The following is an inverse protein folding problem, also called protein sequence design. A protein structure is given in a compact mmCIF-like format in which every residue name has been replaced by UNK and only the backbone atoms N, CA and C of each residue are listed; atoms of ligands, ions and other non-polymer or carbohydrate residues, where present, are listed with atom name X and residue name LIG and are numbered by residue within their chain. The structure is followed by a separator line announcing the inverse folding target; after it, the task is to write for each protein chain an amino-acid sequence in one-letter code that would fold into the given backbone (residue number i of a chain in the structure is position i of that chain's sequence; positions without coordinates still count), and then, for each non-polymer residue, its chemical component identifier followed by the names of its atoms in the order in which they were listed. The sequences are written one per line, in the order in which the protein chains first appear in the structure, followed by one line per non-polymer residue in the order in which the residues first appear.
data_IF_417911320246
#
_entry.id   IF_417911320246
#
_cell.length_a   1.000
_cell.length_b   1.000
_cell.length_c   1.000
_cell.angle_alpha   90.00
_cell.angle_beta   90.00
_cell.angle_gamma   90.00
#
_symmetry.space_group_name_H-M   'P 1'
#
loop_
_entity.id
_entity.type
_entity.pdbx_description
1 polymer ?
#
# COMPACT_ATOMS: atom_id res chain seq x y z
N UNK A 1 -28.17 -38.05 -4.35
CA UNK A 1 -29.49 -37.65 -3.55
C UNK A 1 -28.65 -37.62 -1.99
N UNK A 2 -29.94 -37.37 -1.43
CA UNK A 2 -29.70 -37.16 0.07
C UNK A 2 -31.85 -37.42 0.70
N UNK A 3 -31.76 -38.25 1.73
CA UNK A 3 -32.75 -38.70 1.91
C UNK A 3 -33.99 -37.61 2.42
N UNK A 4 -33.45 -36.50 3.19
CA UNK A 4 -34.57 -35.63 3.10
C UNK A 4 -34.75 -34.71 2.41
N UNK A 5 -34.48 -35.03 0.77
CA UNK A 5 -34.56 -34.04 -0.40
C UNK A 5 -35.91 -35.19 -1.21
N UNK A 6 -36.06 -35.47 -1.41
CA UNK A 6 -37.25 -37.26 -1.93
C UNK A 6 -36.79 -36.81 -3.35
N UNK A 7 -35.42 -37.67 -3.74
CA UNK A 7 -34.77 -37.51 -4.70
C UNK A 7 -34.48 -36.53 -5.42
N UNK A 8 -34.61 -35.42 -4.98
CA UNK A 8 -35.01 -34.39 -6.01
C UNK A 8 -32.94 -33.71 -5.83
N UNK A 9 -32.41 -33.27 -7.26
CA UNK A 9 -31.11 -33.02 -7.68
C UNK A 9 -31.15 -31.68 -6.69
N UNK A 10 -29.86 -31.40 -6.37
CA UNK A 10 -29.74 -29.77 -5.92
C UNK A 10 -28.24 -29.64 -6.81
N UNK A 11 -28.50 -28.50 -7.23
CA UNK A 11 -27.66 -27.89 -8.57
C UNK A 11 -27.19 -26.69 -7.94
N UNK A 12 -25.85 -26.69 -7.65
CA UNK A 12 -25.07 -25.01 -7.19
C UNK A 12 -23.93 -24.76 -8.43
N UNK A 13 -24.08 -23.23 -8.59
CA UNK A 13 -22.76 -22.95 -9.01
C UNK A 13 -21.70 -22.60 -8.39
N UNK A 14 -20.56 -23.19 -8.44
CA UNK A 14 -19.50 -22.44 -7.76
C UNK A 14 -18.47 -22.26 -8.66
N UNK A 15 -17.09 -21.48 -7.86
CA UNK A 15 -16.31 -21.38 -9.13
C UNK A 15 -15.34 -22.56 -8.94
N UNK A 16 -14.97 -23.23 -10.74
CA UNK A 16 -14.41 -24.13 -10.91
C UNK A 16 -13.27 -24.83 -9.88
N UNK A 17 -12.61 -23.85 -9.69
CA UNK A 17 -11.36 -23.75 -8.68
C UNK A 17 -12.01 -24.10 -7.29
N UNK A 18 -12.82 -24.47 -6.83
CA UNK A 18 -13.72 -24.97 -5.95
C UNK A 18 -14.38 -26.08 -5.86
N UNK A 19 -14.69 -26.75 -6.91
CA UNK A 19 -15.49 -27.62 -6.81
C UNK A 19 -15.44 -28.92 -6.76
N UNK A 20 -14.04 -29.12 -6.69
CA UNK A 20 -14.38 -30.23 -5.34
C UNK A 20 -13.88 -30.06 -3.48
N UNK A 21 -13.37 -29.13 -3.61
CA UNK A 21 -13.76 -28.37 -2.11
C UNK A 21 -15.49 -28.90 -1.78
N UNK A 22 -16.10 -28.23 -2.90
CA UNK A 22 -17.46 -27.65 -2.71
C UNK A 22 -18.47 -29.29 -2.72
N UNK A 23 -17.90 -30.69 -3.69
CA UNK A 23 -18.49 -31.49 -3.58
C UNK A 23 -18.51 -32.18 -2.34
N UNK A 24 -16.91 -32.69 -1.87
CA UNK A 24 -16.55 -33.03 -0.91
C UNK A 24 -17.09 -32.24 0.97
N UNK A 25 -17.73 -30.87 0.41
CA UNK A 25 -18.46 -30.69 1.93
C UNK A 25 -19.75 -30.92 1.84
N UNK A 26 -20.42 -31.35 0.49
CA UNK A 26 -22.21 -31.58 0.04
C UNK A 26 -21.60 -33.26 0.59
N UNK A 27 -20.59 -34.25 0.37
CA UNK A 27 -20.72 -35.58 0.15
C UNK A 27 -20.66 -35.53 2.10
N UNK A 28 -20.10 -34.61 3.18
CA UNK A 28 -20.24 -34.73 4.20
C UNK A 28 -21.55 -34.58 4.92
N UNK A 29 -21.95 -33.87 4.18
CA UNK A 29 -23.65 -33.58 3.97
C UNK A 29 -24.86 -34.77 4.06
N UNK A 30 -23.84 -35.58 3.48
CA UNK A 30 -24.59 -36.66 3.16
C UNK A 30 -25.23 -36.69 1.43
N UNK A 31 -24.89 -35.68 0.81
CA UNK A 31 -25.25 -35.70 -0.59
C UNK A 31 -23.95 -36.28 -1.56
N UNK A 32 -25.23 -37.35 -2.26
CA UNK A 32 -23.58 -37.99 -3.68
C UNK A 32 -23.73 -37.03 -4.63
N UNK A 33 -22.29 -37.03 -5.14
CA UNK A 33 -22.06 -36.38 -6.54
C UNK A 33 -22.66 -37.25 -7.47
N UNK A 34 -22.68 -36.28 -8.64
CA UNK A 34 -23.68 -36.62 -9.62
C UNK A 34 -22.46 -36.58 -11.23
N UNK A 35 -22.26 -37.35 -11.54
CA UNK A 35 -20.75 -36.82 -12.65
C UNK A 35 -21.50 -36.04 -13.92
N UNK A 36 -20.40 -35.14 -14.01
CA UNK A 36 -20.68 -33.75 -14.88
C UNK A 36 -20.87 -31.96 -14.24
N UNK A 37 -19.86 -31.79 -14.70
CA UNK A 37 -19.71 -30.46 -14.02
C UNK A 37 -19.67 -29.40 -15.12
N UNK A 38 -20.68 -29.07 -15.92
CA UNK A 38 -20.58 -28.67 -17.22
C UNK A 38 -20.45 -26.44 -16.53
N UNK A 39 -19.03 -26.21 -17.66
CA UNK A 39 -18.93 -24.54 -17.10
C UNK A 39 -19.97 -23.68 -17.81
N UNK A 40 -20.59 -22.89 -16.94
CA UNK A 40 -21.83 -22.25 -17.50
C UNK A 40 -21.34 -20.68 -17.40
N UNK A 41 -20.42 -20.21 -17.07
CA UNK A 41 -20.04 -18.66 -17.12
C UNK A 41 -18.36 -18.42 -16.01
N UNK A 42 -17.90 -17.28 -16.18
CA UNK A 42 -16.87 -17.03 -15.90
C UNK A 42 -17.10 -16.13 -14.35
N UNK A 43 -16.18 -16.11 -13.32
CA UNK A 43 -16.38 -15.15 -11.99
C UNK A 43 -15.06 -14.29 -12.09
N UNK A 44 -15.12 -13.28 -11.28
CA UNK A 44 -13.72 -13.18 -10.10
C UNK A 44 -13.38 -13.75 -9.45
N UNK A 45 -11.79 -14.29 -9.70
CA UNK A 45 -11.21 -15.59 -8.81
C UNK A 45 -10.98 -14.43 -7.00
N UNK A 46 -11.64 -15.37 -6.31
CA UNK A 46 -11.59 -15.30 -4.83
C UNK A 46 -10.37 -15.68 -3.98
N UNK A 47 -9.86 -15.61 -3.03
CA UNK A 47 -9.20 -16.30 -2.33
C UNK A 47 -9.88 -17.00 -1.52
N UNK A 48 -9.32 -18.83 -1.59
CA UNK A 48 -9.92 -19.38 -1.16
C UNK A 48 -9.95 -19.29 0.82
N UNK A 49 -11.05 -19.00 1.08
CA UNK A 49 -11.31 -19.04 2.91
C UNK A 49 -11.22 -20.43 3.44
N UNK A 50 -10.96 -20.87 4.40
CA UNK A 50 -11.44 -21.81 5.59
C UNK A 50 -12.95 -22.21 5.78
N UNK A 51 -13.21 -23.52 5.06
CA UNK A 51 -12.43 -24.57 5.34
C UNK A 51 -12.34 -24.91 3.71
N UNK A 52 -12.84 -24.51 2.73
CA UNK A 52 -12.61 -24.68 1.17
C UNK A 52 -11.15 -24.83 0.97
N UNK A 53 -10.31 -23.59 1.26
CA UNK A 53 -9.05 -24.44 1.02
C UNK A 53 -8.44 -25.04 1.73
N UNK A 54 -8.88 -25.72 3.05
CA UNK A 54 -8.16 -27.12 3.61
C UNK A 54 -8.78 -28.55 2.87
N UNK A 55 -9.95 -28.22 1.96
CA UNK A 55 -10.44 -29.75 1.53
C UNK A 55 -9.51 -29.53 0.15
N UNK A 56 -9.27 -27.89 -0.88
CA UNK A 56 -8.33 -28.37 -1.94
C UNK A 56 -7.08 -28.85 -1.51
N UNK A 57 -6.28 -28.32 -0.42
CA UNK A 57 -4.91 -28.73 0.02
C UNK A 57 -4.64 -29.87 0.42
N UNK A 58 -5.64 -30.37 0.98
CA UNK A 58 -5.77 -31.87 1.54
C UNK A 58 -7.17 -32.20 1.88
N UNK A 59 -7.39 -32.98 1.02
CA UNK A 59 -9.00 -33.46 1.22
C UNK A 59 -8.89 -34.61 2.12
N UNK A 60 -7.66 -35.59 2.66
CA UNK A 60 -7.89 -36.85 3.32
C UNK A 60 -8.32 -36.55 4.29
N UNK A 61 -6.97 -35.39 4.51
CA UNK A 61 -7.84 -34.74 6.12
C UNK A 61 -9.11 -33.53 6.36
N UNK A 62 -9.68 -33.27 5.16
CA UNK A 62 -10.65 -32.27 5.22
C UNK A 62 -11.76 -32.50 6.30
N UNK A 63 -12.02 -33.31 6.07
CA UNK A 63 -13.01 -33.41 7.49
C UNK A 63 -12.89 -32.97 9.10
N UNK A 64 -11.61 -32.77 9.02
CA UNK A 64 -11.05 -32.34 10.62
C UNK A 64 -11.57 -30.46 10.03
N UNK A 65 -11.29 -29.93 8.82
CA UNK A 65 -11.99 -28.63 8.67
C UNK A 65 -13.33 -28.70 8.84
N UNK A 66 -14.02 -29.27 8.21
CA UNK A 66 -16.05 -29.26 7.93
C UNK A 66 -16.30 -29.78 9.45
N UNK A 67 -15.70 -30.02 10.37
CA UNK A 67 -15.77 -30.53 11.76
C UNK A 67 -16.03 -28.92 12.36
N UNK A 68 -15.28 -28.29 11.67
CA UNK A 68 -15.16 -26.81 12.75
C UNK A 68 -16.13 -25.57 12.13
N UNK A 69 -16.75 -26.31 11.29
CA UNK A 69 -17.96 -25.20 10.16
C UNK A 69 -18.80 -24.40 11.25
N UNK A 70 -19.49 -25.19 12.11
CA UNK A 70 -20.64 -24.54 12.95
C UNK A 70 -20.13 -23.54 14.21
N UNK A 71 -18.65 -24.32 14.72
CA UNK A 71 -17.80 -23.44 15.68
C UNK A 71 -17.39 -21.84 15.30
N UNK A 72 -17.14 -22.19 14.29
CA UNK A 72 -16.83 -20.91 13.16
C UNK A 72 -17.77 -19.76 13.00
N UNK A 73 -19.37 -20.29 11.97
CA UNK A 73 -19.79 -19.65 12.06
C UNK A 73 -20.69 -18.98 13.23
N UNK A 74 -20.48 -19.76 14.48
CA UNK A 74 -20.98 -19.14 15.95
C UNK A 74 -19.91 -18.18 16.15
N UNK A 75 -18.86 -18.49 16.06
CA UNK A 75 -18.15 -17.46 16.39
C UNK A 75 -18.00 -16.04 15.26
N UNK A 76 -17.92 -16.35 14.35
CA UNK A 76 -18.17 -15.00 13.28
C UNK A 76 -19.49 -14.50 13.64
N UNK A 77 -20.55 -14.85 14.03
CA UNK A 77 -21.76 -13.65 14.58
C UNK A 77 -21.41 -13.41 16.02
N UNK A 78 -20.71 -13.46 16.69
CA UNK A 78 -20.06 -12.94 17.84
C UNK A 78 -19.06 -12.30 17.78
N UNK A 79 -18.40 -12.29 16.77
CA UNK A 79 -17.47 -11.03 16.61
C UNK A 79 -18.10 -10.01 16.68
N UNK A 80 -18.84 -9.63 15.70
CA UNK A 80 -19.56 -8.13 15.69
C UNK A 80 -19.74 -7.59 16.90
N UNK A 81 -20.79 -7.42 17.83
CA UNK A 81 -20.86 -7.69 19.45
C UNK A 81 -20.21 -8.05 20.55
N UNK A 82 -19.20 -9.19 20.66
CA UNK A 82 -18.73 -9.61 21.35
C UNK A 82 -16.84 -10.19 21.20
N UNK A 83 -16.32 -8.69 20.21
CA UNK A 83 -15.01 -9.48 19.63
C UNK A 83 -13.81 -9.93 20.42
N UNK A 84 -13.71 -9.70 21.56
CA UNK A 84 -12.75 -10.79 22.93
C UNK A 84 -13.34 -12.33 23.27
N UNK A 85 -14.58 -12.37 23.07
CA UNK A 85 -14.95 -13.55 23.58
C UNK A 85 -15.19 -14.48 22.29
N UNK A 86 -15.01 -13.94 20.76
CA UNK A 86 -14.79 -14.81 19.54
C UNK A 86 -13.54 -14.99 19.80
N UNK A 87 -12.34 -13.76 19.76
CA UNK A 87 -11.19 -13.94 19.96
C UNK A 87 -10.92 -15.45 20.86
N UNK A 88 -11.21 -15.60 22.10
CA UNK A 88 -10.82 -16.77 22.86
C UNK A 88 -11.25 -17.59 22.07
N UNK A 89 -12.35 -18.08 21.60
CA UNK A 89 -13.16 -18.88 20.61
C UNK A 89 -12.35 -19.43 19.38
N UNK A 90 -11.72 -18.57 18.61
CA UNK A 90 -10.89 -19.35 18.04
C UNK A 90 -9.43 -19.25 18.15
N UNK A 91 -8.88 -18.73 19.48
CA UNK A 91 -7.98 -19.23 19.83
C UNK A 91 -8.03 -20.97 20.82
N UNK A 92 -8.99 -21.07 20.81
CA UNK A 92 -9.21 -22.24 21.02
C UNK A 92 -9.45 -23.44 20.06
N UNK A 93 -10.00 -23.17 18.84
CA UNK A 93 -10.23 -24.05 17.73
C UNK A 93 -8.87 -23.82 17.70
N UNK A 94 -8.02 -22.88 17.39
CA UNK A 94 -6.95 -23.17 16.79
C UNK A 94 -6.02 -24.23 17.48
N UNK A 95 -5.84 -24.21 19.00
CA UNK A 95 -5.23 -25.51 19.86
C UNK A 95 -5.73 -26.49 19.65
N UNK A 96 -6.48 -26.55 18.99
CA UNK A 96 -7.67 -28.36 18.80
C UNK A 96 -6.49 -28.74 16.89
N UNK A 97 -7.12 -27.89 16.38
CA UNK A 97 -6.23 -28.02 15.33
C UNK A 97 -4.73 -28.33 15.00
N UNK A 98 -3.84 -27.35 15.97
CA UNK A 98 -2.67 -27.81 16.37
C UNK A 98 -2.03 -28.74 16.62
N UNK A 99 -2.87 -29.50 17.31
CA UNK A 99 -2.47 -30.99 17.91
C UNK A 99 -2.63 -32.07 16.64
N UNK A 100 -3.17 -32.11 15.72
CA UNK A 100 -3.94 -32.54 14.94
C UNK A 100 -3.42 -32.22 13.47
N UNK A 101 -3.48 -31.22 12.86
CA UNK A 101 -3.37 -30.89 11.92
C UNK A 101 -3.12 -29.26 11.36
N UNK A 102 -2.33 -29.45 12.02
CA UNK A 102 -0.99 -27.68 12.14
C UNK A 102 -1.22 -26.98 10.67
N UNK A 103 -1.22 -27.74 9.65
CA UNK A 103 -1.34 -26.99 8.40
C UNK A 103 -2.71 -26.41 8.27
N UNK A 104 -3.33 -26.49 8.82
CA UNK A 104 -5.41 -26.14 8.68
C UNK A 104 -4.62 -24.96 9.68
N UNK A 105 -3.66 -24.58 10.24
CA UNK A 105 -3.35 -23.40 11.14
C UNK A 105 -3.43 -22.05 10.68
N UNK A 106 -2.74 -21.77 9.22
CA UNK A 106 -2.61 -20.36 8.79
C UNK A 106 -3.95 -20.21 7.88
N UNK A 107 -4.93 -21.19 7.10
CA UNK A 107 -5.99 -20.74 6.43
C UNK A 107 -7.14 -20.40 6.94
N UNK A 108 -6.90 -21.33 8.46
CA UNK A 108 -7.94 -20.92 9.72
C UNK A 108 -7.74 -19.45 10.29
N UNK A 109 -6.53 -19.23 10.47
CA UNK A 109 -6.34 -17.92 11.43
C UNK A 109 -6.41 -17.26 10.40
N UNK A 110 -6.16 -17.17 8.86
CA UNK A 110 -6.54 -16.35 8.32
C UNK A 110 -8.32 -15.79 7.74
N UNK A 111 -9.12 -16.67 8.01
CA UNK A 111 -10.27 -16.88 7.67
C UNK A 111 -10.85 -15.86 9.20
N UNK A 112 -10.55 -16.54 10.54
CA UNK A 112 -10.71 -15.57 11.61
C UNK A 112 -10.74 -14.21 11.49
N UNK A 113 -9.38 -13.66 10.56
CA UNK A 113 -8.92 -12.42 10.49
C UNK A 113 -9.92 -11.66 9.39
N UNK A 114 -10.05 -12.53 7.93
CA UNK A 114 -11.42 -12.09 7.44
C UNK A 114 -12.68 -11.74 8.20
N UNK A 115 -12.89 -12.56 8.99
CA UNK A 115 -14.73 -12.34 9.55
C UNK A 115 -14.02 -10.99 10.60
N UNK A 116 -13.30 -10.73 11.28
CA UNK A 116 -13.01 -9.84 12.03
C UNK A 116 -12.95 -8.13 11.18
N UNK A 117 -12.61 -8.58 10.00
CA UNK A 117 -12.40 -7.21 8.83
C UNK A 117 -14.14 -7.01 8.53
N UNK A 118 -14.82 -7.87 8.33
CA UNK A 118 -15.86 -8.01 8.01
C UNK A 118 -16.71 -6.79 8.76
N UNK A 119 -16.33 -7.20 10.38
CA UNK A 119 -17.04 -6.57 11.55
C UNK A 119 -16.35 -5.20 11.82
N UNK A 120 -14.83 -4.89 10.79
CA UNK A 120 -14.39 -3.68 11.23
C UNK A 120 -13.64 -3.81 12.29
N UNK A 121 -13.14 -4.65 12.86
CA UNK A 121 -12.27 -4.82 13.81
C UNK A 121 -10.96 -5.35 13.44
N UNK A 122 -10.25 -3.92 12.63
CA UNK A 122 -8.81 -4.50 12.63
C UNK A 122 -7.68 -4.88 13.24
N UNK A 123 -7.84 -4.25 14.50
CA UNK A 123 -7.05 -4.84 15.25
C UNK A 123 -6.99 -6.41 15.61
N UNK A 124 -8.02 -6.93 16.16
CA UNK A 124 -8.12 -8.27 16.09
C UNK A 124 -7.73 -9.03 14.43
N UNK A 125 -8.36 -8.62 13.41
CA UNK A 125 -7.83 -9.21 12.22
C UNK A 125 -6.18 -9.10 12.02
N UNK A 126 -5.34 -8.16 12.93
CA UNK A 126 -4.08 -8.04 12.25
C UNK A 126 -3.43 -9.27 13.66
N UNK A 127 -4.29 -9.54 14.59
CA UNK A 127 -3.58 -10.42 15.51
C UNK A 127 -3.54 -11.74 14.78
N UNK A 128 -5.13 -12.14 14.42
CA UNK A 128 -5.21 -13.58 13.56
C UNK A 128 -4.11 -13.61 12.18
N UNK A 129 -4.11 -12.63 11.57
CA UNK A 129 -3.25 -12.75 10.58
C UNK A 129 -1.84 -13.16 11.18
N UNK A 130 -1.06 -12.46 11.85
CA UNK A 130 0.16 -12.43 12.68
C UNK A 130 -0.15 -14.38 13.49
N UNK A 131 -0.93 -14.31 14.02
CA UNK A 131 -1.22 -16.17 14.28
C UNK A 131 -1.17 -16.98 13.00
N UNK A 132 -1.76 -16.49 12.27
CA UNK A 132 -1.63 -17.73 11.08
C UNK A 132 0.16 -17.58 10.34
N UNK A 133 0.87 -16.49 10.58
CA UNK A 133 2.32 -16.81 10.37
C UNK A 133 3.06 -17.04 10.96
N UNK A 134 2.29 -16.54 12.36
CA UNK A 134 3.40 -17.06 13.37
C UNK A 134 3.41 -19.24 13.15
N UNK A 135 2.25 -19.76 13.12
CA UNK A 135 1.86 -21.33 12.82
C UNK A 135 2.95 -21.77 11.85
N UNK A 136 2.51 -21.03 10.89
CA UNK A 136 3.97 -21.46 9.69
C UNK A 136 5.29 -21.55 10.25
N UNK A 137 5.67 -20.34 10.90
CA UNK A 137 6.97 -20.63 11.64
C UNK A 137 7.04 -21.76 12.99
N UNK A 138 6.14 -21.80 14.06
CA UNK A 138 6.09 -22.99 15.09
C UNK A 138 6.41 -24.48 14.23
N UNK A 139 5.34 -24.72 13.50
CA UNK A 139 5.16 -25.79 12.57
C UNK A 139 6.21 -26.33 11.60
N UNK A 140 6.98 -25.39 11.06
CA UNK A 140 8.02 -25.31 10.28
C UNK A 140 7.31 -25.83 8.99
N UNK A 141 5.81 -25.33 8.42
CA UNK A 141 5.17 -25.38 7.53
C UNK A 141 5.65 -25.34 6.09
N UNK A 142 5.13 -25.81 5.08
CA UNK A 142 5.59 -25.45 3.87
C UNK A 142 4.74 -24.50 3.50
N UNK A 143 5.57 -23.10 2.74
CA UNK A 143 4.94 -22.06 2.46
C UNK A 143 4.75 -21.31 1.10
N UNK A 144 3.30 -21.42 0.16
CA UNK A 144 3.55 -20.98 -1.10
C UNK A 144 3.79 -19.47 -1.19
N UNK A 145 4.83 -18.87 -1.62
CA UNK A 145 5.05 -17.34 -1.13
C UNK A 145 4.11 -16.66 -2.20
N UNK A 146 3.56 -17.16 -3.49
CA UNK A 146 2.64 -16.22 -3.93
C UNK A 146 1.40 -16.10 -3.25
N UNK A 147 0.78 -17.14 -2.73
CA UNK A 147 -0.21 -17.16 -2.10
C UNK A 147 0.20 -15.83 -0.54
N UNK A 148 1.24 -16.51 0.19
CA UNK A 148 1.36 -15.92 1.14
C UNK A 148 1.45 -14.20 0.96
N UNK A 149 2.19 -13.83 -0.66
CA UNK A 149 1.82 -12.08 -0.72
C UNK A 149 0.81 -11.68 -0.72
N UNK A 150 -0.10 -12.55 -1.62
CA UNK A 150 -1.72 -12.65 -1.79
C UNK A 150 -1.86 -11.99 -0.83
N UNK A 151 -1.77 -12.87 0.25
CA UNK A 151 -2.56 -12.63 1.87
C UNK A 151 -2.26 -11.67 2.35
N UNK A 152 -0.66 -11.35 2.60
CA UNK A 152 0.27 -10.05 2.62
C UNK A 152 -0.86 -8.70 2.03
N UNK A 153 -0.76 -8.53 1.16
CA UNK A 153 -1.41 -7.18 0.24
C UNK A 153 -3.39 -7.47 0.45
N UNK A 154 -3.79 -8.20 0.92
CA UNK A 154 -5.20 -8.55 1.31
C UNK A 154 -5.36 -7.81 2.78
N UNK A 155 -4.89 -8.50 3.63
CA UNK A 155 -4.47 -7.51 5.07
C UNK A 155 -3.50 -6.39 5.28
N UNK A 156 -2.87 -5.88 4.12
CA UNK A 156 -2.44 -4.49 3.78
C UNK A 156 -3.55 -3.55 3.46
N UNK A 157 -4.39 -4.03 2.44
CA UNK A 157 -5.33 -2.98 1.94
C UNK A 157 -6.48 -2.91 3.10
N UNK A 158 -6.75 -3.82 3.54
CA UNK A 158 -8.03 -4.27 4.94
C UNK A 158 -6.96 -3.24 5.88
N UNK A 159 -5.98 -2.43 6.01
CA UNK A 159 -5.38 -2.02 7.09
C UNK A 159 -5.20 -2.76 8.30
N UNK A 160 -5.05 -4.00 8.63
CA UNK A 160 -5.10 -5.09 9.25
C UNK A 160 -3.80 -5.66 8.89
N UNK A 161 -2.66 -4.30 8.07
CA UNK A 161 -1.18 -5.28 8.48
C UNK A 161 -0.33 -4.35 9.40
N UNK A 162 0.48 -4.74 10.23
CA UNK A 162 1.63 -4.10 10.82
C UNK A 162 2.91 -4.13 10.28
N UNK A 163 3.42 -2.72 10.91
CA UNK A 163 4.74 -2.75 9.99
C UNK A 163 6.15 -4.04 10.88
N UNK A 164 5.45 -4.46 12.14
CA UNK A 164 6.01 -5.95 12.86
C UNK A 164 5.75 -6.80 11.52
N UNK A 165 4.33 -7.26 10.84
CA UNK A 165 4.42 -8.10 10.57
C UNK A 165 4.78 -8.08 8.82
N UNK A 166 5.10 -6.89 8.36
CA UNK A 166 6.35 -6.74 6.89
C UNK A 166 7.63 -7.14 7.60
N UNK A 167 8.26 -6.50 8.27
CA UNK A 167 9.78 -7.17 9.20
C UNK A 167 9.62 -8.87 8.90
N UNK A 168 8.51 -9.26 9.82
CA UNK A 168 8.73 -11.00 9.70
C UNK A 168 8.53 -11.52 8.39
N UNK A 169 7.68 -11.18 7.89
CA UNK A 169 7.88 -11.03 6.35
C UNK A 169 9.42 -11.09 5.61
N UNK A 170 9.91 -10.30 5.58
CA UNK A 170 11.34 -9.96 5.17
C UNK A 170 12.13 -10.86 5.65
N UNK A 171 12.41 -10.89 7.15
CA UNK A 171 12.97 -11.93 7.85
C UNK A 171 12.67 -13.76 7.26
N UNK A 172 11.22 -14.38 6.89
CA UNK A 172 10.68 -15.13 6.82
C UNK A 172 11.48 -15.87 5.16
N UNK A 173 10.79 -14.88 4.38
CA UNK A 173 11.46 -15.23 2.85
C UNK A 173 12.90 -15.07 2.92
N UNK A 174 13.45 -14.06 3.56
CA UNK A 174 14.89 -14.41 3.64
C UNK A 174 15.57 -15.62 4.44
N UNK A 175 15.09 -16.41 5.14
CA UNK A 175 15.35 -17.79 6.05
C UNK A 175 14.94 -18.72 4.54
N UNK A 176 14.15 -18.69 4.00
CA UNK A 176 13.00 -19.81 3.01
C UNK A 176 13.93 -19.82 1.30
N UNK A 177 14.15 -18.67 1.35
CA UNK A 177 14.41 -18.27 -0.41
C UNK A 177 15.85 -18.63 -0.12
N UNK A 178 16.44 -18.76 -1.85
CA UNK A 178 17.63 -18.16 -2.05
C UNK A 178 17.95 -15.99 -1.26
N UNK A 179 18.85 -15.60 -1.60
CA UNK A 179 19.02 -14.10 -1.06
C UNK A 179 18.70 -13.36 -2.31
N UNK A 180 18.83 -13.77 -3.51
CA UNK A 180 17.80 -12.78 -4.89
C UNK A 180 16.77 -13.23 -4.83
N UNK A 181 16.23 -14.23 -4.63
CA UNK A 181 14.90 -14.59 -4.83
C UNK A 181 13.59 -13.79 -3.78
N UNK A 182 14.63 -13.76 -2.68
CA UNK A 182 13.97 -13.23 -1.44
C UNK A 182 13.92 -11.48 -1.26
N UNK A 183 14.96 -11.05 -1.99
CA UNK A 183 14.84 -9.50 -2.48
C UNK A 183 13.64 -9.53 -3.58
N UNK A 184 13.73 -10.10 -4.71
CA UNK A 184 12.91 -9.95 -5.49
C UNK A 184 11.52 -10.03 -4.96
N UNK A 185 10.90 -11.15 -4.17
CA UNK A 185 9.48 -11.41 -3.35
C UNK A 185 8.99 -9.90 -2.31
N UNK A 186 10.15 -9.77 -1.72
CA UNK A 186 10.25 -8.55 -0.95
C UNK A 186 10.21 -7.18 -1.51
N UNK A 187 10.61 -6.94 -2.71
CA UNK A 187 10.80 -5.78 -3.56
C UNK A 187 9.46 -5.88 -4.27
N UNK A 188 8.88 -7.19 -4.34
CA UNK A 188 7.34 -7.20 -5.42
C UNK A 188 5.87 -6.89 -4.47
N UNK A 189 6.14 -7.04 -3.13
CA UNK A 189 5.29 -7.05 -1.99
C UNK A 189 5.54 -5.56 -2.18
N UNK A 190 6.41 -4.81 -1.63
CA UNK A 190 6.62 -3.35 -1.67
C UNK A 190 6.42 -2.45 -2.60
N UNK A 191 6.55 -2.89 -3.53
CA UNK A 191 5.71 -1.86 -4.51
C UNK A 191 4.05 -2.69 -5.26
N UNK A 192 3.69 -3.63 -4.84
CA UNK A 192 2.48 -3.50 -5.09
C UNK A 192 1.47 -2.91 -4.03
N UNK A 193 2.29 -2.85 -2.69
CA UNK A 193 1.63 -2.19 -1.38
C UNK A 193 1.65 -0.43 -1.87
N UNK A 194 2.75 -0.04 -2.76
CA UNK A 194 2.67 1.44 -2.89
C UNK A 194 1.93 1.80 -4.22
N UNK A 195 1.86 0.69 -5.09
CA UNK A 195 1.03 1.13 -5.94
C UNK A 195 -0.34 1.49 -5.33
N UNK A 196 -0.95 0.14 -5.05
CA UNK A 196 -2.82 0.28 -4.42
C UNK A 196 -2.68 1.44 -3.42
N UNK A 197 -1.37 2.29 -3.32
CA UNK A 197 -1.53 3.71 -2.52
C UNK A 197 -1.13 3.12 -0.89
N UNK A 198 -0.64 2.53 -0.76
CA UNK A 198 -0.19 2.73 1.11
C UNK A 198 1.06 2.92 0.96
N UNK A 199 1.60 4.02 1.91
CA UNK A 199 3.45 4.56 2.20
C UNK A 199 4.19 3.86 2.22
N UNK A 200 4.95 4.00 2.20
CA UNK A 200 6.27 3.39 2.39
C UNK A 200 6.51 3.52 3.92
N UNK A 201 6.61 2.32 4.54
CA UNK A 201 7.19 2.22 6.07
C UNK A 201 8.28 3.05 6.55
N UNK A 202 8.49 3.70 7.62
CA UNK A 202 9.48 4.10 8.07
C UNK A 202 11.28 3.61 7.75
N UNK A 203 10.78 2.14 8.27
CA UNK A 203 11.69 1.07 8.05
C UNK A 203 12.35 0.08 7.16
N UNK A 204 11.73 0.62 5.88
CA UNK A 204 12.05 0.07 4.58
C UNK A 204 13.25 0.19 3.83
N UNK A 205 14.08 1.70 4.22
CA UNK A 205 15.42 1.66 3.91
C UNK A 205 16.48 0.55 4.42
N UNK A 206 15.99 0.84 5.64
CA UNK A 206 16.83 -0.71 6.11
C UNK A 206 16.72 -1.67 6.01
N UNK A 207 15.68 -2.30 5.76
CA UNK A 207 15.25 -3.65 5.59
C UNK A 207 15.43 -3.81 3.96
N UNK A 208 15.32 -3.07 3.20
CA UNK A 208 15.59 -3.14 1.27
C UNK A 208 17.52 -2.93 1.15
N UNK A 209 18.28 -2.54 2.05
CA UNK A 209 19.50 -2.90 2.05
C UNK A 209 20.35 -3.89 2.70
N UNK A 210 19.28 -4.32 3.73
CA UNK A 210 19.88 -5.22 4.34
C UNK A 210 19.69 -6.82 3.54
N UNK A 211 18.36 -6.56 2.76
CA UNK A 211 18.39 -7.51 1.64
C UNK A 211 19.00 -7.59 0.94
N UNK A 212 19.23 -6.41 -0.43
CA UNK A 212 19.66 -6.05 -1.47
C UNK A 212 21.58 -6.55 -0.85
N UNK A 213 21.96 -6.08 0.06
CA UNK A 213 23.35 -6.61 0.71
C UNK A 213 23.40 -7.97 0.68
N UNK A 214 22.50 -9.11 1.51
CA UNK A 214 22.37 -10.51 1.31
C UNK A 214 22.31 -10.80 -0.26
N UNK A 215 21.97 -10.41 -1.42
CA UNK A 215 21.69 -11.02 -2.40
C UNK A 215 22.81 -10.89 -3.36
N UNK A 216 23.74 -9.68 -2.91
CA UNK A 216 25.16 -9.57 -3.63
C UNK A 216 24.86 -8.85 -5.02
N UNK A 217 23.20 -8.13 -5.25
CA UNK A 217 23.05 -7.70 -6.24
C UNK A 217 23.53 -5.78 -6.41
N UNK A 218 24.34 -5.08 -7.19
CA UNK A 218 24.14 -3.69 -7.35
C UNK A 218 23.21 -3.11 -6.41
N UNK A 219 24.02 -2.74 -5.50
CA UNK A 219 22.84 -1.51 -4.63
C UNK A 219 21.86 -0.47 -5.02
N UNK A 220 23.31 0.33 -5.74
CA UNK A 220 22.80 1.78 -6.63
C UNK A 220 21.49 1.65 -7.46
N UNK A 221 21.78 0.40 -8.30
CA UNK A 221 20.80 -0.28 -9.62
C UNK A 221 19.21 -1.06 -9.00
N UNK A 222 19.43 -1.94 -7.56
CA UNK A 222 18.14 -2.27 -7.06
C UNK A 222 17.43 -1.36 -6.30
N UNK A 223 17.96 -0.49 -5.83
CA UNK A 223 17.38 0.71 -4.98
C UNK A 223 16.89 1.83 -6.52
N UNK A 224 17.44 1.94 -7.37
CA UNK A 224 16.77 2.95 -8.54
C UNK A 224 15.57 1.99 -9.00
N UNK A 225 15.55 0.34 -9.08
CA UNK A 225 14.85 -0.54 -9.91
C UNK A 225 13.75 -0.17 -8.63
N UNK A 226 13.76 -0.34 -7.53
CA UNK A 226 12.54 -0.19 -6.65
C UNK A 226 12.24 1.49 -6.48
N UNK A 227 13.18 2.46 -6.59
CA UNK A 227 12.45 3.95 -6.74
C UNK A 227 11.39 4.06 -7.85
N UNK A 228 12.04 3.75 -9.00
CA UNK A 228 11.08 3.80 -9.99
C UNK A 228 9.60 3.64 -10.22
N UNK A 229 9.27 2.61 -9.59
CA UNK A 229 8.22 1.99 -9.26
C UNK A 229 7.17 2.46 -8.10
N UNK A 230 8.31 2.94 -6.74
CA UNK A 230 7.56 3.28 -5.78
C UNK A 230 6.83 5.11 -6.04
N UNK A 231 8.33 5.73 -6.70
CA UNK A 231 8.19 7.50 -6.99
C UNK A 231 6.99 7.14 -7.79
N UNK A 232 6.39 6.44 -9.24
CA UNK A 232 5.24 6.31 -9.98
C UNK A 232 4.45 6.50 -9.17
N UNK A 233 4.27 6.41 -7.89
CA UNK A 233 2.81 5.82 -6.92
C UNK A 233 2.53 6.95 -6.63
N UNK A 234 1.14 7.19 -6.31
CA UNK A 234 0.39 8.07 -5.73
C UNK A 234 0.76 8.37 -4.29
N UNK A 235 1.17 6.61 -3.51
CA UNK A 235 1.37 6.89 -2.11
C UNK A 235 2.79 7.40 -1.68
N UNK A 236 4.09 7.84 -2.47
CA UNK A 236 4.44 8.63 -2.31
C UNK A 236 4.75 10.16 -2.13
N UNK A 237 3.63 10.78 -2.13
CA UNK A 237 3.31 11.89 -1.37
C UNK A 237 3.21 11.46 0.18
N UNK A 238 3.06 10.53 1.16
CA UNK A 238 3.18 10.11 2.27
C UNK A 238 4.08 9.40 1.99
N UNK A 239 5.19 9.55 1.88
CA UNK A 239 6.66 8.37 1.78
C UNK A 239 7.21 10.16 3.05
N UNK A 240 7.82 9.31 4.38
CA UNK A 240 8.26 10.00 4.92
C UNK A 240 9.83 11.09 4.66
N UNK A 241 10.05 11.76 5.39
CA UNK A 241 11.45 12.50 4.94
C UNK A 241 12.99 11.75 5.66
N UNK A 242 12.37 10.72 6.24
CA UNK A 242 13.50 10.28 6.51
C UNK A 242 13.40 8.84 5.48
N UNK A 243 12.45 7.85 4.63
CA UNK A 243 12.55 8.02 3.51
C UNK A 243 13.49 8.21 2.23
N UNK A 244 12.73 9.61 1.87
CA UNK A 244 13.51 10.63 0.81
C UNK A 244 14.84 10.90 1.24
N UNK A 245 15.32 10.95 2.53
CA UNK A 245 16.52 11.35 3.27
C UNK A 245 17.13 10.22 2.49
N UNK A 246 16.98 9.02 3.08
CA UNK A 246 18.09 7.55 2.70
C UNK A 246 18.21 6.96 1.47
N UNK A 247 17.19 7.75 0.27
CA UNK A 247 17.39 7.39 -0.81
C UNK A 247 17.49 8.32 -1.65
N UNK A 248 17.97 9.45 -1.44
CA UNK A 248 18.09 10.79 -1.92
C UNK A 248 19.30 10.17 -3.07
N UNK A 249 20.59 9.66 -2.72
CA UNK A 249 21.44 9.38 -3.37
C UNK A 249 21.20 8.39 -4.81
N UNK A 250 20.52 7.52 -4.40
CA UNK A 250 20.24 6.24 -5.82
C UNK A 250 18.90 7.31 -6.25
N UNK A 251 17.69 8.52 -5.68
CA UNK A 251 16.76 9.10 -6.29
C UNK A 251 17.86 10.02 -7.59
N UNK A 252 18.64 10.35 -7.36
CA UNK A 252 19.65 11.16 -8.05
C UNK A 252 20.24 10.41 -9.39
N UNK A 253 20.68 9.19 -8.96
CA UNK A 253 20.79 8.44 -10.38
C UNK A 253 20.02 8.03 -11.03
N UNK A 254 18.99 7.70 -10.57
CA UNK A 254 17.53 7.39 -11.27
C UNK A 254 17.05 8.35 -12.10
N UNK A 255 17.13 9.88 -11.74
CA UNK A 255 16.79 11.16 -12.27
C UNK A 255 17.58 11.26 -13.04
N UNK A 256 18.58 10.74 -13.37
CA UNK A 256 19.61 11.38 -14.11
C UNK A 256 19.49 10.30 -15.63
N UNK A 257 19.20 9.02 -14.93
CA UNK A 257 19.41 7.90 -15.78
C UNK A 257 17.65 8.11 -16.54
N UNK A 258 16.94 8.74 -15.87
CA UNK A 258 15.46 8.44 -16.73
C UNK A 258 14.68 10.00 -16.47
N UNK A 259 14.53 11.16 -17.10
CA UNK A 259 14.42 12.35 -17.23
C UNK A 259 12.81 12.50 -16.63
N UNK A 260 11.36 11.51 -16.64
CA UNK A 260 10.40 11.57 -16.44
C UNK A 260 10.12 11.27 -14.89
N UNK A 261 11.36 11.12 -14.26
CA UNK A 261 11.24 10.48 -12.68
C UNK A 261 11.67 12.04 -12.26
N UNK A 262 12.40 13.25 -13.03
CA UNK A 262 12.12 14.69 -12.52
C UNK A 262 10.73 15.23 -12.88
N UNK A 263 10.25 14.77 -13.84
CA UNK A 263 8.90 15.41 -13.78
C UNK A 263 8.04 15.24 -13.09
N UNK A 264 8.07 13.66 -12.39
CA UNK A 264 6.97 12.87 -11.63
C UNK A 264 7.18 13.61 -10.15
N UNK A 265 8.78 14.03 -9.59
CA UNK A 265 9.28 14.78 -8.28
C UNK A 265 8.33 16.07 -8.39
N UNK A 266 8.27 16.57 -9.41
CA UNK A 266 7.52 17.47 -8.90
C UNK A 266 5.93 17.85 -8.80
N UNK A 267 5.42 16.42 -9.78
CA UNK A 267 3.90 16.40 -9.07
C UNK A 267 3.77 16.01 -7.42
N UNK A 268 4.70 15.40 -7.32
CA UNK A 268 4.37 15.48 -5.31
C UNK A 268 4.83 16.43 -4.94
N UNK A 269 3.64 16.68 -3.70
CA UNK A 269 3.45 17.58 -2.91
C UNK A 269 3.40 16.55 -1.38
N UNK A 270 4.87 16.89 -0.83
CA UNK A 270 5.28 15.74 0.19
C UNK A 270 4.54 15.48 1.83
N UNK A 271 3.42 15.38 1.04
CA UNK A 271 2.19 15.21 2.69
C UNK A 271 2.40 14.58 3.99
N UNK A 272 3.31 13.80 3.90
CA UNK A 272 4.11 13.57 5.59
C UNK A 272 5.37 14.14 5.62
N UNK A 273 5.82 14.92 5.20
CA UNK A 273 7.16 15.99 5.87
C UNK A 273 6.30 16.94 6.98
N UNK A 274 7.29 16.95 8.15
CA UNK A 274 6.53 18.32 8.93
C UNK A 274 6.09 19.48 8.00
N UNK A 275 5.73 20.47 9.28
CA UNK A 275 4.87 21.55 8.84
C UNK A 275 6.27 22.96 8.63
N UNK A 276 7.65 22.23 9.19
CA UNK A 276 7.84 23.69 8.99
C UNK A 276 9.11 23.96 8.32
N UNK A 277 9.91 25.13 8.07
CA UNK A 277 10.43 25.59 6.87
C UNK A 277 11.55 24.97 6.35
N UNK A 278 12.27 24.24 7.62
CA UNK A 278 13.28 23.41 7.17
C UNK A 278 12.53 22.30 6.83
N UNK A 279 11.73 21.62 6.49
CA UNK A 279 10.89 20.71 5.93
C UNK A 279 10.32 20.72 4.03
N UNK A 280 9.88 21.82 4.21
CA UNK A 280 9.83 22.92 2.72
C UNK A 280 11.02 22.67 2.07
N UNK A 281 12.27 23.52 2.51
CA UNK A 281 14.06 23.21 2.47
C UNK A 281 14.44 22.10 2.09
N UNK A 282 13.88 21.25 2.98
CA UNK A 282 14.68 19.72 2.64
C UNK A 282 13.99 19.53 1.39
N UNK A 283 12.66 19.30 1.11
CA UNK A 283 11.93 19.03 -0.27
C UNK A 283 12.91 19.93 -1.69
N UNK A 284 12.98 21.32 -1.33
CA UNK A 284 13.49 21.99 -2.11
C UNK A 284 14.57 21.32 -2.91
N UNK A 285 15.26 21.11 -1.65
CA UNK A 285 16.77 20.90 -1.82
C UNK A 285 16.85 19.57 -2.75
N UNK A 286 15.64 18.46 -2.28
CA UNK A 286 15.79 17.02 -2.94
C UNK A 286 15.61 17.78 -4.50
N UNK A 287 14.48 18.56 -4.90
CA UNK A 287 14.27 19.23 -6.44
C UNK A 287 15.49 18.96 -6.94
N UNK A 288 16.27 20.21 -6.69
CA UNK A 288 17.56 20.80 -6.86
C UNK A 288 18.72 19.55 -6.85
N UNK A 289 18.54 18.50 -5.90
CA UNK A 289 20.04 17.79 -6.26
C UNK A 289 19.42 16.47 -7.05
N UNK A 290 18.03 16.77 -7.70
CA UNK A 290 17.43 15.93 -8.73
C UNK A 290 17.74 16.45 -9.93
N UNK A 291 18.10 17.95 -10.10
CA UNK A 291 17.98 18.33 -11.13
C UNK A 291 16.30 18.80 -11.70
N UNK A 292 15.34 18.18 -10.78
CA UNK A 292 13.74 18.60 -11.37
C UNK A 292 13.42 19.77 -11.29
N UNK A 293 14.15 20.56 -10.50
CA UNK A 293 13.75 22.32 -10.08
C UNK A 293 14.07 23.22 -11.78
N UNK A 294 15.38 22.40 -12.46
CA UNK A 294 15.69 23.09 -13.84
C UNK A 294 14.56 22.84 -14.72
N UNK A 295 13.83 21.99 -14.75
CA UNK A 295 12.40 21.96 -15.78
C UNK A 295 11.46 23.13 -15.39
N UNK A 296 11.38 24.11 -13.67
CA UNK A 296 10.64 24.89 -13.76
C UNK A 296 11.52 26.30 -13.65
N UNK A 297 12.79 26.20 -14.01
CA UNK A 297 13.51 27.45 -14.85
C UNK A 297 13.54 27.62 -16.35
N UNK A 298 13.50 26.47 -16.91
CA UNK A 298 13.75 26.31 -18.39
C UNK A 298 15.15 26.12 -18.85
N UNK A 299 16.21 25.90 -17.81
CA UNK A 299 17.26 25.33 -18.18
C UNK A 299 17.66 23.89 -18.40
N UNK A 300 16.24 22.97 -19.01
CA UNK A 300 16.58 21.48 -19.00
C UNK A 300 15.87 21.52 -20.47
N UNK A 301 15.88 20.78 -21.58
CA UNK A 301 14.98 20.84 -22.71
C UNK A 301 13.70 20.36 -22.73
N UNK A 302 13.48 19.31 -21.90
CA UNK A 302 12.25 18.59 -21.22
C UNK A 302 11.03 19.61 -20.19
N UNK A 303 11.65 21.13 -20.52
CA UNK A 303 11.25 22.01 -19.58
C UNK A 303 9.53 22.22 -19.86
N UNK A 304 9.37 21.98 -21.73
CA UNK A 304 8.15 22.36 -22.04
C UNK A 304 7.33 21.45 -21.62
N UNK A 305 7.37 19.99 -21.12
CA UNK A 305 6.38 19.27 -20.41
C UNK A 305 5.83 19.50 -18.96
N UNK A 306 6.25 20.86 -18.43
CA UNK A 306 6.08 21.53 -17.14
C UNK A 306 5.34 22.71 -16.95
N UNK A 307 4.26 22.63 -16.46
CA UNK A 307 3.53 23.82 -15.97
C UNK A 307 4.58 24.84 -14.68
N UNK A 308 4.93 25.59 -15.03
CA UNK A 308 5.95 26.21 -13.78
C UNK A 308 4.75 26.92 -13.17
N UNK A 309 3.93 27.63 -13.73
CA UNK A 309 2.90 28.34 -13.15
C UNK A 309 1.56 27.39 -12.35
N UNK A 310 1.63 26.51 -12.49
CA UNK A 310 0.38 25.39 -12.27
C UNK A 310 1.34 24.96 -11.20
N UNK A 311 2.87 24.77 -10.90
CA UNK A 311 3.79 24.12 -9.98
C UNK A 311 3.82 25.24 -8.84
N UNK A 312 4.08 26.23 -8.80
CA UNK A 312 4.19 27.40 -7.78
C UNK A 312 2.53 27.35 -7.38
N UNK A 313 1.86 26.97 -7.99
CA UNK A 313 0.46 27.46 -7.45
C UNK A 313 0.22 26.49 -6.53
N UNK A 314 0.36 25.20 -7.01
CA UNK A 314 0.38 24.01 -5.87
C UNK A 314 1.28 24.37 -4.75
N UNK A 315 2.23 24.16 -5.08
CA UNK A 315 3.26 24.61 -4.30
C UNK A 315 3.11 25.78 -3.31
N UNK A 316 2.56 26.79 -3.18
CA UNK A 316 1.60 28.03 -2.29
C UNK A 316 0.81 27.64 -1.78
N UNK A 317 0.09 26.49 -2.26
CA UNK A 317 -1.45 26.09 -1.70
C UNK A 317 -0.62 24.75 -0.91
N UNK A 318 0.30 24.32 -1.09
CA UNK A 318 0.47 23.17 -0.12
C UNK A 318 0.80 23.76 1.07
N UNK A 319 2.10 24.41 0.89
CA UNK A 319 2.42 25.57 2.26
C UNK A 319 1.41 25.95 3.16
N UNK A 320 0.35 26.34 2.53
CA UNK A 320 -0.63 27.16 2.98
C UNK A 320 -1.96 25.95 3.89
N UNK A 321 -1.89 24.54 3.31
CA UNK A 321 -2.80 24.15 3.38
C UNK A 321 -2.27 22.64 5.18
N UNK A 322 -1.05 23.20 5.43
CA UNK A 322 -0.34 22.74 6.46
C UNK A 322 -0.35 23.47 8.13
N UNK A 323 -0.78 24.43 8.10
CA UNK A 323 -0.62 25.44 9.11
C UNK A 323 -1.33 26.91 9.01
N UNK A 324 -1.62 27.69 10.25
CA UNK A 324 -2.12 28.64 10.04
C UNK A 324 -1.52 29.99 9.41
N UNK A 325 -0.30 30.09 8.95
CA UNK A 325 0.60 30.78 8.36
C UNK A 325 1.83 30.33 8.14
N UNK A 326 2.07 29.98 7.10
CA UNK A 326 3.42 29.39 6.64
C UNK A 326 4.70 29.84 7.03
N UNK A 327 5.69 30.01 7.90
CA UNK A 327 7.05 30.85 7.77
C UNK A 327 7.55 30.94 6.80
N UNK A 328 7.99 31.92 6.52
CA UNK A 328 9.14 32.96 5.57
C UNK A 328 10.15 31.51 5.32
N UNK A 329 10.00 30.99 4.09
CA UNK A 329 11.13 29.73 3.23
C UNK A 329 11.82 30.91 2.46
N UNK A 330 13.14 31.07 2.65
CA UNK A 330 13.86 31.56 1.60
C UNK A 330 14.46 30.59 0.41
N UNK A 331 14.36 29.32 0.45
CA UNK A 331 14.68 28.16 -1.00
C UNK A 331 13.23 28.26 -1.46
N UNK A 332 12.09 28.80 -0.93
CA UNK A 332 10.91 29.27 -2.34
C UNK A 332 10.91 30.10 -2.72
N UNK A 333 11.59 31.38 -1.86
CA UNK A 333 12.15 32.63 -2.70
C UNK A 333 12.85 32.87 -3.70
N UNK A 334 14.06 31.50 -3.43
CA UNK A 334 14.88 31.54 -4.45
C UNK A 334 15.02 31.02 -5.24
N UNK A 335 14.11 30.04 -5.67
CA UNK A 335 13.24 29.01 -6.67
C UNK A 335 12.19 30.17 -7.54
N UNK A 336 11.57 30.57 -6.83
CA UNK A 336 10.38 31.41 -7.53
C UNK A 336 11.16 32.84 -8.37
N UNK A 337 12.32 32.88 -7.32
CA UNK A 337 13.20 34.17 -8.77
C UNK A 337 13.75 33.51 -9.71
N UNK A 338 14.65 32.46 -9.65
CA UNK A 338 14.89 31.68 -10.65
C UNK A 338 13.86 31.33 -11.49
N UNK A 339 12.39 30.84 -11.00
CA UNK A 339 11.42 31.22 -12.17
C UNK A 339 10.63 32.05 -13.05
N UNK A 340 10.71 33.25 -12.62
CA UNK A 340 10.19 34.33 -13.05
C UNK A 340 10.47 34.68 -14.44
N UNK A 341 11.90 34.34 -15.34
CA UNK A 341 12.02 34.77 -16.69
C UNK A 341 11.14 33.44 -17.50
N UNK A 342 10.85 32.85 -17.35
CA UNK A 342 9.80 31.66 -17.53
C UNK A 342 8.84 32.15 -17.40
N UNK A 343 8.10 32.03 -15.95
CA UNK A 343 6.43 32.83 -15.87
C UNK A 343 6.26 33.63 -16.89
N UNK A 344 6.86 35.02 -16.68
CA UNK A 344 6.83 35.96 -17.46
C UNK A 344 6.15 35.90 -19.03
N UNK A 345 7.48 34.79 -19.90
CA UNK A 345 7.56 34.56 -20.88
C UNK A 345 6.32 33.56 -21.34
N UNK A 346 5.86 33.00 -20.41
CA UNK A 346 4.98 32.00 -20.84
C UNK A 346 3.18 32.91 -20.73
N UNK A 347 3.10 33.80 -20.02
CA UNK A 347 2.28 34.75 -19.99
C UNK A 347 0.92 34.02 -18.99
N UNK A 348 0.83 32.82 -18.62
CA UNK A 348 0.01 32.23 -17.34
C UNK A 348 -0.05 33.02 -16.22
N UNK A 349 -1.25 32.84 -15.98
CA UNK A 349 -1.36 33.59 -14.21
C UNK A 349 -1.01 32.48 -13.54
N UNK A 350 -0.05 32.86 -12.33
CA UNK A 350 -0.30 31.97 -10.81
C UNK A 350 -1.23 32.38 -9.84
N UNK A 351 -1.64 31.26 -9.19
CA UNK A 351 -2.29 31.42 -8.36
C UNK A 351 -1.89 31.81 -7.07
N UNK A 352 -1.67 32.17 -6.49
CA UNK A 352 -0.94 32.49 -4.94
C UNK A 352 -2.13 32.39 -3.76
N UNK A 353 -3.19 32.78 -3.33
CA UNK A 353 -4.44 33.26 -3.01
C UNK A 353 -5.19 32.15 -2.56
N UNK A 354 -5.78 30.94 -3.60
CA UNK A 354 -6.67 29.69 -3.26
C UNK A 354 -5.88 28.60 -2.25
N UNK A 355 -6.43 28.91 -0.94
CA UNK A 355 -6.20 27.89 0.05
C UNK A 355 -7.05 26.86 0.69
N UNK A 356 -7.18 26.24 1.61
CA UNK A 356 -8.13 24.92 1.77
C UNK A 356 -9.11 25.73 2.20
N UNK A 357 -9.25 26.16 3.21
CA UNK A 357 -10.46 26.94 4.29
C UNK A 357 -11.17 28.37 3.74
N UNK A 358 -9.67 29.28 3.34
CA UNK A 358 -9.72 30.85 3.60
C UNK A 358 -8.96 31.05 2.14
N UNK A 359 -9.00 32.50 1.56
CA UNK A 359 -8.00 33.07 0.45
C UNK A 359 -7.08 33.02 1.17
N UNK A 360 -5.77 33.63 0.88
CA UNK A 360 -4.56 33.93 1.52
C UNK A 360 -3.27 33.45 0.89
N UNK A 361 -2.10 34.58 0.89
CA UNK A 361 -1.06 34.46 0.02
C UNK A 361 -0.04 34.71 1.35
N UNK A 362 1.18 34.14 1.06
CA UNK A 362 2.39 34.00 1.84
C UNK A 362 2.89 35.55 1.13
N UNK A 363 3.23 36.52 1.75
CA UNK A 363 3.80 38.05 1.82
C UNK A 363 4.95 38.22 0.85
N UNK A 364 5.67 37.31 1.36
CA UNK A 364 7.66 37.35 1.31
C UNK A 364 7.05 36.92 -0.36
N UNK A 365 6.39 35.60 -0.80
CA UNK A 365 6.56 35.47 -2.38
C UNK A 365 5.47 36.14 -3.26
N UNK A 366 4.16 36.80 -2.44
CA UNK A 366 3.61 37.58 -3.26
C UNK A 366 4.37 39.09 -3.88
N UNK A 367 4.84 39.55 -2.61
CA UNK A 367 5.55 40.38 -2.85
C UNK A 367 6.98 40.25 -4.14
N UNK A 368 7.79 39.46 -3.82
CA UNK A 368 8.77 38.85 -4.57
C UNK A 368 7.91 38.60 -6.21
N UNK A 369 6.78 38.12 -6.54
CA UNK A 369 6.16 37.71 -7.81
C UNK A 369 5.44 39.19 -8.62
N UNK A 370 5.56 40.13 -7.85
CA UNK A 370 5.05 41.32 -7.87
C UNK A 370 6.60 41.94 -8.51
N UNK A 371 7.14 41.80 -7.42
CA UNK A 371 8.71 42.82 -7.85
C UNK A 371 9.43 42.14 -9.35
N UNK A 372 8.81 41.23 -9.54
CA UNK A 372 9.88 40.35 -10.67
C UNK A 372 8.16 39.81 -12.05
N UNK A 373 7.26 40.74 -11.68
CA UNK A 373 6.23 41.05 -12.90
C UNK A 373 5.50 39.52 -13.31
N UNK A 374 5.68 38.67 -12.34
CA UNK A 374 5.25 37.49 -12.61
C UNK A 374 3.63 37.45 -13.14
N UNK A 375 3.05 37.30 -13.60
CA UNK A 375 1.51 37.22 -13.80
C UNK A 375 0.71 36.47 -12.60
N UNK A 376 -0.06 37.08 -11.94
CA UNK A 376 -1.56 36.85 -10.87
C UNK A 376 -2.33 36.51 -11.12
N UNK A 377 -2.89 35.56 -10.29
CA UNK A 377 -4.51 35.54 -10.46
C UNK A 377 -5.25 36.14 -9.69
N UNK A 378 -5.43 37.24 -9.74
CA UNK A 378 -5.59 37.94 -8.01
C UNK A 378 -7.20 38.22 -8.24
N UNK A 379 -7.91 37.79 -6.87
CA UNK A 379 -9.12 37.48 -6.58
C UNK A 379 -9.95 39.08 -6.49
N UNK A 380 -10.76 38.37 -6.74
CA UNK A 380 -11.98 40.12 -7.23
C UNK A 380 -12.08 41.33 -5.96
N UNK A 381 -12.51 42.21 -6.15
CA UNK A 381 -12.17 43.51 -5.21
C UNK A 381 -12.86 43.29 -3.90
N UNK A 382 -14.16 42.16 -4.27
CA UNK A 382 -14.76 42.42 -2.70
C UNK A 382 -13.92 40.65 -2.02
N UNK A 383 -13.11 40.18 -2.39
CA UNK A 383 -12.74 39.28 -1.95
C UNK A 383 -12.01 39.17 -0.60
N UNK A 384 -11.79 38.69 0.91
CA UNK A 384 -11.49 38.64 1.82
C UNK A 384 -10.19 37.90 1.96
N UNK A 385 -9.12 38.37 1.66
CA UNK A 385 -7.53 37.22 1.22
C UNK A 385 -6.74 38.11 3.06
N UNK A 386 -6.81 36.66 3.56
CA UNK A 386 -5.53 37.06 4.46
C UNK A 386 -4.27 36.72 4.34
N UNK A 387 -3.40 38.09 4.79
CA UNK A 387 -1.96 37.89 4.21
C UNK A 387 -0.57 38.29 4.63
#
# INVERSE_FOLDING_TARGET
THPALDGRPVVRLVPGALGEAEDLAMEFLGLERQPGTPEVGTVRRETLGFPARALVDDPANGHHALALVKDVERLARQAKGLPGVAKGGFEHLGERLARSVPHFLPPFYEQAARIYLEHGHRSFAATFFARAREAERVHALAVDEEQQRAAFLEFAFAGALSVKALREYAGDVARRLDPAAAWEQFRRLTVERCAAGLPPYTAMPRDVRAMIRASGLPRTAEECRLLAAVVASPAAERASGAFWKAFLPSLQVLAAEQPRVRVRLLEIMPRALGLGAQDDEFWLSLLAGTGADRLLTGEDEASGEVDAADWLARWARHRKNRGFAPGRCPATLALAARMAPRLRAGGRTVDLFTGRWELGADLDLLDLCLAEGVPLAVPGPDADVRL
#
